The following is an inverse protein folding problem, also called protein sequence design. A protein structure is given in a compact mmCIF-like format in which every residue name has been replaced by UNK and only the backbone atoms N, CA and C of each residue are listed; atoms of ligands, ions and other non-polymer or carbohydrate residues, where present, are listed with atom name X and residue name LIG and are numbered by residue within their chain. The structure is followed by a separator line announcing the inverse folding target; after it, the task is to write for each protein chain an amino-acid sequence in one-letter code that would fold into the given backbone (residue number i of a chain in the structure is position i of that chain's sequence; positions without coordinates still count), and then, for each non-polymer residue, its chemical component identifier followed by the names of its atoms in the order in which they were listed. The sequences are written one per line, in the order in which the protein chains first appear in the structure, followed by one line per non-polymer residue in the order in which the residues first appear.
data_IF_259855917017
#
_entry.id   IF_259855917017
#
_cell.length_a   1.000
_cell.length_b   1.000
_cell.length_c   1.000
_cell.angle_alpha   90.00
_cell.angle_beta   90.00
_cell.angle_gamma   90.00
#
_symmetry.space_group_name_H-M   'P 1'
#
loop_
_entity.id
_entity.type
_entity.pdbx_description
1 polymer ?
#
# COMPACT_ATOMS: atom_id res chain seq x y z
N UNK A 1 -44.40 38.48 -77.60
CA UNK A 1 -45.47 37.72 -76.95
C UNK A 1 -45.15 36.95 -75.62
N UNK A 2 -46.10 36.98 -74.76
CA UNK A 2 -46.42 35.69 -73.46
C UNK A 2 -45.62 35.08 -72.87
N UNK A 3 -45.22 34.76 -71.81
CA UNK A 3 -45.91 35.68 -70.35
C UNK A 3 -46.07 34.27 -69.57
N UNK A 4 -46.08 35.16 -68.35
CA UNK A 4 -46.23 34.80 -66.52
C UNK A 4 -45.36 33.29 -66.47
N UNK A 5 -45.34 33.07 -65.22
CA UNK A 5 -45.70 33.28 -63.79
C UNK A 5 -45.27 32.50 -62.73
N UNK A 6 -45.04 32.22 -61.36
CA UNK A 6 -45.57 33.09 -60.43
C UNK A 6 -44.65 32.98 -59.16
N UNK A 7 -44.92 34.06 -58.15
CA UNK A 7 -44.51 33.73 -56.76
C UNK A 7 -45.38 32.19 -55.73
N UNK A 8 -44.72 31.55 -54.46
CA UNK A 8 -45.60 30.42 -54.21
C UNK A 8 -44.89 29.27 -53.94
N UNK A 9 -45.04 28.62 -53.26
CA UNK A 9 -45.58 28.57 -51.56
C UNK A 9 -44.76 27.19 -51.03
N UNK A 10 -44.82 27.41 -49.63
CA UNK A 10 -44.41 26.37 -49.14
C UNK A 10 -45.00 25.11 -48.96
N UNK A 11 -44.16 24.25 -48.62
CA UNK A 11 -44.74 22.67 -48.81
C UNK A 11 -43.60 21.98 -47.30
N UNK A 12 -43.91 22.33 -46.34
CA UNK A 12 -43.43 21.46 -45.22
C UNK A 12 -44.41 19.90 -45.59
N UNK A 13 -44.16 19.40 -44.25
CA UNK A 13 -44.49 18.14 -44.24
C UNK A 13 -43.56 16.95 -44.87
N UNK A 14 -43.41 15.82 -44.12
CA UNK A 14 -42.57 14.62 -44.88
C UNK A 14 -41.90 14.14 -43.02
N UNK A 15 -42.54 13.96 -41.94
CA UNK A 15 -41.69 13.31 -40.91
C UNK A 15 -41.95 11.57 -41.46
N UNK A 16 -41.16 10.78 -41.58
CA UNK A 16 -40.90 9.42 -41.57
C UNK A 16 -39.95 8.85 -41.11
N UNK A 17 -39.88 8.16 -39.99
CA UNK A 17 -38.66 7.60 -39.29
C UNK A 17 -37.53 6.82 -40.42
N UNK A 18 -36.39 7.36 -39.71
CA UNK A 18 -35.32 6.21 -39.43
C UNK A 18 -34.46 6.53 -38.38
N UNK A 19 -35.05 6.12 -37.14
CA UNK A 19 -33.87 6.10 -36.07
C UNK A 19 -33.43 4.45 -36.00
N UNK A 20 -31.89 4.71 -36.71
CA UNK A 20 -30.57 3.60 -36.19
C UNK A 20 -29.41 4.66 -36.68
N UNK A 21 -28.38 4.29 -35.75
CA UNK A 21 -26.71 3.66 -35.58
C UNK A 21 -26.19 4.71 -34.54
N UNK A 22 -25.74 3.87 -33.05
CA UNK A 22 -25.11 3.79 -32.45
C UNK A 22 -23.78 4.79 -31.93
N UNK A 23 -24.40 5.20 -30.84
CA UNK A 23 -22.94 5.73 -30.00
C UNK A 23 -22.05 4.19 -29.51
N UNK A 24 -20.91 4.06 -29.89
CA UNK A 24 -19.64 3.43 -29.17
C UNK A 24 -18.88 3.55 -30.53
N UNK A 25 -17.24 3.07 -29.65
CA UNK A 25 -17.19 3.75 -28.35
C UNK A 25 -16.12 4.40 -28.27
N UNK A 26 -15.05 5.37 -27.73
CA UNK A 26 -13.81 5.66 -27.02
C UNK A 26 -13.59 5.01 -27.10
N UNK A 27 -12.22 4.08 -28.18
CA UNK A 27 -11.09 3.22 -28.27
C UNK A 27 -9.65 3.88 -27.57
N UNK A 28 -10.16 3.76 -26.39
CA UNK A 28 -8.61 3.55 -25.53
C UNK A 28 -8.24 2.19 -25.81
N UNK A 29 -7.16 2.05 -25.92
CA UNK A 29 -6.17 1.20 -26.45
C UNK A 29 -6.17 0.21 -24.58
N UNK A 30 -6.90 -1.07 -24.67
CA UNK A 30 -6.73 -1.71 -23.85
C UNK A 30 -4.99 -1.08 -23.26
N UNK A 31 -4.29 -1.11 -22.26
CA UNK A 31 -3.24 -0.71 -21.73
C UNK A 31 -2.95 -2.57 -21.65
N UNK A 32 -2.01 -2.78 -22.59
CA UNK A 32 -1.69 -4.23 -22.08
C UNK A 32 -1.01 -4.02 -21.17
N UNK A 33 -2.19 -5.05 -20.04
CA UNK A 33 -1.52 -5.87 -18.84
C UNK A 33 -0.26 -6.65 -19.31
N UNK A 34 0.65 -5.94 -19.16
CA UNK A 34 2.20 -6.72 -19.73
C UNK A 34 2.44 -7.90 -18.35
N UNK A 35 2.51 -9.05 -18.05
CA UNK A 35 3.02 -9.84 -17.45
C UNK A 35 4.42 -9.29 -16.99
N UNK A 36 4.60 -8.38 -16.44
CA UNK A 36 5.56 -7.67 -15.87
C UNK A 36 6.27 -8.93 -14.99
N UNK A 37 7.22 -9.57 -15.60
CA UNK A 37 7.87 -10.91 -15.31
C UNK A 37 9.15 -10.19 -14.85
N UNK A 38 8.74 -9.31 -14.09
CA UNK A 38 10.31 -8.62 -13.26
C UNK A 38 10.11 -9.77 -11.85
N UNK A 39 11.37 -10.92 -12.09
CA UNK A 39 11.52 -11.73 -11.04
C UNK A 39 11.46 -11.30 -9.82
N UNK A 40 12.15 -9.91 -9.89
CA UNK A 40 12.23 -9.37 -7.84
C UNK A 40 11.22 -8.65 -7.46
N UNK A 41 9.45 -8.46 -8.32
CA UNK A 41 8.67 -8.05 -7.46
C UNK A 41 7.96 -8.74 -6.65
N UNK A 42 8.58 -9.92 -6.36
CA UNK A 42 8.05 -11.13 -5.35
C UNK A 42 8.63 -11.31 -4.65
N UNK A 43 9.97 -10.32 -4.19
CA UNK A 43 11.06 -10.40 -3.52
C UNK A 43 10.47 -9.76 -2.27
N UNK A 44 10.61 -11.19 -1.42
CA UNK A 44 9.94 -10.74 0.29
C UNK A 44 11.07 -9.75 0.68
N UNK A 45 10.68 -8.76 1.08
CA UNK A 45 11.59 -7.39 2.05
C UNK A 45 10.79 -7.64 3.53
N UNK A 46 11.93 -7.18 4.66
CA UNK A 46 11.43 -7.50 5.89
C UNK A 46 11.72 -5.77 6.71
N UNK A 47 10.90 -5.02 7.23
CA UNK A 47 11.21 -3.72 7.02
C UNK A 47 11.09 -3.50 8.51
N UNK A 48 11.60 -2.22 9.24
CA UNK A 48 12.24 -2.21 10.75
C UNK A 48 11.60 -0.62 10.47
N UNK A 49 10.90 -0.30 12.01
CA UNK A 49 11.09 1.52 12.04
C UNK A 49 10.38 1.86 13.40
N UNK A 50 10.33 2.51 13.50
CA UNK A 50 10.62 3.43 15.47
C UNK A 50 10.92 4.54 15.45
N UNK A 51 11.30 4.85 16.58
CA UNK A 51 12.41 6.43 17.66
C UNK A 51 11.06 7.37 17.19
N UNK A 52 9.94 7.32 16.89
CA UNK A 52 8.80 8.52 16.48
C UNK A 52 7.29 7.63 16.81
N UNK A 53 6.89 8.99 17.43
CA UNK A 53 5.01 8.60 17.27
C UNK A 53 4.84 7.85 18.59
N UNK A 54 5.71 7.55 19.57
CA UNK A 54 5.78 6.59 20.85
C UNK A 54 5.85 5.20 20.42
N UNK A 55 6.29 5.12 18.98
CA UNK A 55 6.58 3.27 18.95
C UNK A 55 8.07 3.45 19.40
N UNK A 56 8.24 2.34 19.75
CA UNK A 56 9.81 1.90 19.89
C UNK A 56 10.29 1.01 19.50
N UNK A 57 10.09 0.20 18.99
CA UNK A 57 10.16 -0.54 17.47
C UNK A 57 8.97 -0.96 17.11
N UNK A 58 9.46 -1.12 15.39
CA UNK A 58 8.25 -1.69 14.54
C UNK A 58 8.62 -2.65 13.36
N UNK A 59 8.24 -3.96 13.28
CA UNK A 59 8.55 -4.76 11.95
C UNK A 59 7.38 -4.96 10.69
N UNK A 60 8.03 -5.21 9.75
CA UNK A 60 6.75 -5.68 8.65
C UNK A 60 7.21 -6.25 7.68
N UNK A 61 6.26 -7.28 6.87
CA UNK A 61 6.93 -8.10 5.89
C UNK A 61 6.07 -7.24 4.67
N UNK A 62 6.91 -7.56 3.58
CA UNK A 62 6.39 -6.80 2.39
C UNK A 62 7.06 -7.01 1.01
N UNK A 63 6.49 -7.72 -0.39
CA UNK A 63 7.05 -7.55 -1.61
C UNK A 63 7.56 -6.25 -1.80
N UNK A 64 8.15 -5.97 -3.16
CA UNK A 64 8.89 -4.86 -3.79
C UNK A 64 7.63 -3.37 -3.92
N UNK A 65 6.36 -3.85 -4.31
CA UNK A 65 5.18 -2.84 -4.40
C UNK A 65 5.09 -2.73 -3.01
N UNK A 66 5.74 -2.99 -1.93
CA UNK A 66 5.18 -2.45 -0.68
C UNK A 66 3.88 -3.38 -0.15
N UNK A 67 3.40 -4.44 -0.88
CA UNK A 67 1.83 -4.79 -0.18
C UNK A 67 2.41 -6.17 0.77
N UNK A 68 1.87 -6.07 1.49
CA UNK A 68 1.95 -7.17 3.03
C UNK A 68 1.84 -8.31 2.36
N UNK A 69 2.74 -8.90 3.09
CA UNK A 69 3.05 -10.32 3.19
C UNK A 69 2.68 -11.15 4.70
N UNK A 70 2.57 -10.56 5.65
CA UNK A 70 1.91 -11.16 7.02
C UNK A 70 2.90 -10.40 7.69
N UNK A 71 2.09 -10.21 8.92
CA UNK A 71 2.91 -9.82 10.50
C UNK A 71 4.01 -10.51 10.82
N UNK A 72 5.28 -9.86 11.13
CA UNK A 72 6.45 -10.77 11.65
C UNK A 72 5.60 -10.94 13.55
N UNK A 73 6.14 -11.90 14.09
CA UNK A 73 6.14 -12.26 15.35
C UNK A 73 6.78 -11.78 16.34
N UNK A 74 6.46 -10.79 17.33
CA UNK A 74 7.46 -10.10 18.23
C UNK A 74 6.97 -10.53 19.94
N UNK A 75 7.83 -11.32 20.43
CA UNK A 75 8.05 -11.85 21.48
C UNK A 75 8.74 -10.93 22.55
N UNK A 76 8.17 -10.87 23.63
CA UNK A 76 9.10 -10.30 24.83
C UNK A 76 10.20 -11.41 25.31
N UNK A 77 11.43 -11.62 25.59
CA UNK A 77 12.23 -12.31 26.10
C UNK A 77 12.84 -11.29 27.71
N UNK A 78 12.81 -10.23 27.84
CA UNK A 78 13.19 -9.74 29.17
C UNK A 78 12.92 -8.40 29.31
N UNK A 79 12.29 -7.70 30.27
CA UNK A 79 12.22 -6.18 30.58
C UNK A 79 12.95 -6.26 32.02
N UNK A 80 13.48 -4.81 31.91
CA UNK A 80 13.98 -4.47 33.35
C UNK A 80 12.99 -3.63 34.27
N UNK A 81 12.94 -3.77 35.90
CA UNK A 81 11.55 -3.52 36.83
C UNK A 81 10.88 -2.30 36.11
N UNK A 82 9.69 -2.39 35.94
CA UNK A 82 8.92 -1.53 35.80
C UNK A 82 8.47 -1.21 33.96
N UNK A 83 9.39 -1.60 33.44
CA UNK A 83 8.96 -1.50 31.83
C UNK A 83 8.04 -2.83 31.69
N UNK A 84 6.83 -1.97 30.86
CA UNK A 84 6.18 -2.45 30.18
C UNK A 84 6.30 -2.24 28.99
N UNK A 85 6.00 -3.68 28.00
CA UNK A 85 5.30 -3.18 26.57
C UNK A 85 4.25 -3.55 26.03
N UNK A 86 3.64 -3.20 25.16
CA UNK A 86 2.85 -3.72 24.31
C UNK A 86 2.36 -3.57 22.71
N UNK A 87 2.60 -5.23 22.48
CA UNK A 87 3.10 -5.38 20.97
C UNK A 87 1.75 -5.24 20.63
N UNK A 88 1.27 -5.15 19.26
CA UNK A 88 0.22 -4.97 18.77
C UNK A 88 0.63 -4.96 17.04
N UNK A 89 -0.96 -5.41 15.99
CA UNK A 89 -0.87 -4.84 14.69
C UNK A 89 -0.86 -3.31 14.79
N UNK A 90 -0.31 -3.11 13.61
CA UNK A 90 -0.68 -1.69 13.42
C UNK A 90 -0.30 -1.04 11.63
N UNK A 91 0.23 0.56 11.56
CA UNK A 91 0.80 1.16 10.44
C UNK A 91 1.90 1.34 11.35
N UNK A 92 3.11 1.47 10.58
CA UNK A 92 4.41 2.40 10.61
C UNK A 92 5.32 3.10 9.85
N UNK A 93 5.76 4.05 10.01
CA UNK A 93 7.15 4.11 8.87
C UNK A 93 7.95 3.62 8.52
N UNK A 94 8.50 2.77 7.58
CA UNK A 94 9.96 2.43 7.44
C UNK A 94 10.69 3.16 7.52
N UNK A 95 11.45 3.04 8.25
CA UNK A 95 13.06 3.67 8.75
C UNK A 95 14.36 2.74 8.25
N UNK A 96 14.36 1.46 7.55
CA UNK A 96 15.63 0.72 8.18
C UNK A 96 14.76 -0.45 7.59
N UNK A 97 15.85 -1.43 6.88
CA UNK A 97 15.28 -3.03 6.63
C UNK A 97 16.26 -3.75 7.83
N UNK A 98 15.91 -5.05 7.59
CA UNK A 98 16.44 -6.53 8.31
C UNK A 98 16.74 -7.36 7.39
N UNK A 99 16.08 -7.20 6.17
CA UNK A 99 16.22 -8.07 4.92
C UNK A 99 15.82 -7.54 3.43
N UNK A 100 16.59 -7.76 2.24
CA UNK A 100 15.98 -7.20 0.94
C UNK A 100 16.01 -5.64 0.70
N UNK A 101 15.52 -5.08 -0.29
CA UNK A 101 15.83 -3.94 -0.80
C UNK A 101 15.05 -2.82 0.15
N UNK A 102 15.62 -1.26 -0.32
CA UNK A 102 14.85 -0.44 0.67
C UNK A 102 13.75 0.30 0.05
N UNK A 103 12.87 -0.20 -0.63
CA UNK A 103 11.98 0.31 -1.78
C UNK A 103 10.91 0.81 -0.75
N UNK A 104 10.77 0.49 0.24
CA UNK A 104 9.38 1.34 1.15
C UNK A 104 9.94 1.92 1.89
N UNK A 105 11.14 2.75 1.94
CA UNK A 105 11.89 3.84 3.27
C UNK A 105 10.83 4.49 2.93
N UNK A 106 10.65 5.18 4.01
CA UNK A 106 9.67 6.76 4.31
C UNK A 106 8.41 6.05 4.07
N UNK A 107 7.76 5.15 3.25
CA UNK A 107 6.40 4.87 3.41
C UNK A 107 5.40 4.59 4.77
N UNK A 108 4.18 4.28 4.98
CA UNK A 108 3.27 3.70 5.64
C UNK A 108 3.20 2.81 5.46
N UNK A 109 3.52 1.48 5.92
CA UNK A 109 3.21 -0.05 5.37
C UNK A 109 2.38 -0.53 7.19
N UNK A 110 1.55 -1.71 7.15
CA UNK A 110 1.07 -2.40 8.05
C UNK A 110 2.25 -3.23 8.39
N UNK A 111 1.89 -3.90 9.41
CA UNK A 111 3.40 -4.91 10.83
C UNK A 111 2.55 -4.78 12.09
N UNK A 112 3.77 -5.47 12.97
CA UNK A 112 3.49 -5.12 14.58
C UNK A 112 4.16 -4.55 15.16
N UNK A 113 3.86 -3.50 15.64
CA UNK A 113 4.40 -2.26 16.20
C UNK A 113 4.32 -2.48 18.16
N UNK A 114 5.31 -2.32 18.60
CA UNK A 114 6.11 -2.16 19.91
C UNK A 114 6.13 -0.95 20.07
N UNK A 115 5.13 -0.56 21.54
CA UNK A 115 5.17 1.15 22.38
C UNK A 115 5.60 0.36 23.72
N UNK A 116 5.85 1.05 24.48
CA UNK A 116 5.87 0.74 26.01
C UNK A 116 6.24 2.20 26.86
N UNK A 117 5.90 1.92 27.89
CA UNK A 117 6.36 2.93 29.35
C UNK A 117 7.29 1.99 30.40
N UNK A 118 7.55 3.33 31.36
CA UNK A 118 8.62 2.87 32.31
C UNK A 118 10.24 3.24 31.94
N UNK A 119 11.41 2.83 32.18
CA UNK A 119 12.63 3.21 31.98
C UNK A 119 13.90 2.21 32.01
N UNK A 120 14.47 1.77 31.51
CA UNK A 120 15.14 1.15 31.26
C UNK A 120 15.96 -0.20 30.07
N UNK A 121 15.80 -1.53 29.75
CA UNK A 121 15.88 -1.81 28.93
C UNK A 121 14.82 -3.07 28.69
N UNK A 122 14.51 -3.35 27.42
CA UNK A 122 14.13 -4.36 27.32
C UNK A 122 14.54 -5.50 25.79
N UNK A 123 14.43 -6.70 26.00
CA UNK A 123 15.04 -7.58 24.66
C UNK A 123 13.74 -7.99 23.87
N UNK A 124 13.48 -7.77 23.11
CA UNK A 124 12.33 -8.74 22.41
C UNK A 124 13.07 -9.90 21.14
N UNK A 125 12.15 -10.82 21.06
CA UNK A 125 12.39 -11.45 19.61
C UNK A 125 11.91 -11.21 18.78
N UNK A 126 12.10 -10.62 17.41
CA UNK A 126 11.61 -10.52 15.86
C UNK A 126 11.44 -11.89 15.17
N UNK A 127 10.29 -12.49 14.89
CA UNK A 127 10.42 -13.76 14.24
C UNK A 127 9.59 -13.55 12.89
N UNK A 128 10.04 -13.48 11.70
CA UNK A 128 9.67 -13.66 9.92
C UNK A 128 9.10 -14.67 9.88
N UNK A 129 7.69 -15.18 10.01
CA UNK A 129 7.54 -16.67 9.44
C UNK A 129 7.74 -17.17 8.14
N UNK A 130 7.40 -16.76 6.71
CA UNK A 130 8.12 -16.83 5.79
C UNK A 130 9.36 -17.53 5.88
N UNK A 131 10.58 -17.09 6.15
CA UNK A 131 11.24 -17.69 6.25
C UNK A 131 12.13 -18.46 7.93
N UNK A 132 10.88 -18.35 8.79
CA UNK A 132 11.65 -18.76 10.25
C UNK A 132 12.60 -18.55 10.88
N UNK A 133 13.47 -17.30 10.09
CA UNK A 133 14.29 -16.38 10.59
C UNK A 133 13.87 -15.81 11.60
N UNK A 134 15.17 -15.60 12.90
CA UNK A 134 14.16 -14.59 13.75
C UNK A 134 15.97 -14.45 14.85
N UNK A 135 16.27 -12.81 14.98
CA UNK A 135 16.75 -12.59 16.09
C UNK A 135 16.15 -11.43 17.25
N UNK A 136 16.95 -11.18 18.35
CA UNK A 136 16.93 -10.41 19.36
C UNK A 136 17.44 -8.87 19.52
N UNK A 137 16.56 -8.27 19.88
CA UNK A 137 16.86 -6.84 19.33
C UNK A 137 16.72 -6.06 20.45
N UNK A 138 17.41 -5.06 21.46
CA UNK A 138 17.89 -4.54 22.85
C UNK A 138 16.82 -3.30 22.57
N UNK A 139 15.11 -2.62 23.16
CA UNK A 139 14.86 -1.31 23.24
C UNK A 139 15.54 -1.00 24.38
N UNK A 140 15.73 0.14 24.28
CA UNK A 140 16.07 1.22 25.07
C UNK A 140 14.99 2.09 25.41
N UNK A 141 14.00 2.21 26.35
CA UNK A 141 13.01 3.31 26.92
C UNK A 141 13.67 4.46 27.77
N UNK A 142 13.67 5.94 27.27
CA UNK A 142 14.69 7.10 27.88
C UNK A 142 13.35 6.82 29.37
N UNK A 143 14.16 7.09 30.29
CA UNK A 143 13.27 7.98 31.65
C UNK A 143 12.54 8.95 31.19
N UNK A 144 11.59 9.53 31.21
CA UNK A 144 10.15 10.31 31.26
C UNK A 144 9.54 10.87 32.34
#
# INVERSE_FOLDING_TARGET
MQGRAKRGLVKACGFAAATLCLALAAAGTPALAGHDNDPDAYVTNYYTGGGTGGVLFAAGTTNQACTNLGPPTIDVISASPGVRLSIRPGTFIVTGTDYGYMVCEGQRIPGTIVTGTGTGTAQIRVTYPPIGQWYTHTLTLPGR
#
